data_IF_483649891901
#
_entry.id   IF_483649891901
#
_cell.length_a   1.000
_cell.length_b   1.000
_cell.length_c   1.000
_cell.angle_alpha   90.00
_cell.angle_beta   90.00
_cell.angle_gamma   90.00
#
_symmetry.space_group_name_H-M   'P 1'
#
loop_
_entity.id
_entity.type
_entity.pdbx_description
1 polymer ?
#
# COMPACT_ATOMS: atom_id res chain seq x y z
N UNK A 1 -0.07 -11.58 -13.04
CA UNK A 1 -0.10 -11.44 -12.02
C UNK A 1 -0.20 -9.76 -10.83
N UNK A 2 -1.77 -9.69 -11.21
CA UNK A 2 -2.25 -8.30 -10.46
C UNK A 2 -2.15 -8.11 -9.21
N UNK A 3 -1.26 -6.79 -9.23
CA UNK A 3 -0.92 -5.74 -7.78
C UNK A 3 -2.25 -5.32 -7.19
N UNK A 4 -1.68 -4.74 -6.05
CA UNK A 4 -2.86 -4.06 -5.24
C UNK A 4 -2.64 -2.46 -5.67
N UNK A 5 -1.53 -2.25 -6.48
CA UNK A 5 -2.38 -1.21 -7.06
C UNK A 5 -2.24 -0.86 -8.54
N UNK A 6 -2.41 -2.19 -9.04
CA UNK A 6 -3.43 -2.42 -10.11
C UNK A 6 -4.52 -2.41 -10.19
N UNK A 7 -5.03 -3.11 -9.01
CA UNK A 7 -6.71 -3.02 -8.25
C UNK A 7 -6.96 -1.74 -8.03
N UNK A 8 -5.77 -0.83 -7.41
CA UNK A 8 -6.43 0.37 -6.68
C UNK A 8 -6.91 1.46 -8.15
N UNK A 9 -5.81 1.32 -9.38
CA UNK A 9 -6.01 2.18 -10.24
C UNK A 9 -7.18 2.15 -11.16
N UNK A 10 -7.20 0.54 -11.18
CA UNK A 10 -8.68 0.11 -12.11
C UNK A 10 -9.95 0.19 -11.36
N UNK A 11 -10.08 0.54 -10.36
CA UNK A 11 -11.08 0.58 -9.47
C UNK A 11 -10.98 2.29 -9.26
N UNK A 12 -10.17 3.15 -9.18
CA UNK A 12 -10.14 4.21 -9.74
C UNK A 12 -10.64 5.02 -10.62
N UNK A 13 -10.47 4.40 -11.71
CA UNK A 13 -10.50 4.24 -13.03
C UNK A 13 -12.19 4.18 -13.73
N UNK A 14 -12.83 3.16 -12.85
CA UNK A 14 -14.29 3.01 -12.67
C UNK A 14 -15.27 3.80 -11.85
N UNK A 15 -14.75 4.47 -10.94
CA UNK A 15 -15.21 4.92 -9.61
C UNK A 15 -15.80 6.35 -10.01
N UNK A 16 -17.18 6.83 -9.68
CA UNK A 16 -16.92 8.11 -8.94
C UNK A 16 -15.78 8.68 -7.88
N UNK A 17 -15.00 9.88 -8.36
CA UNK A 17 -14.07 10.22 -7.44
C UNK A 17 -14.47 10.51 -5.82
N UNK A 18 -16.12 10.36 -5.40
CA UNK A 18 -16.50 10.67 -4.29
C UNK A 18 -16.25 9.18 -3.65
N UNK A 19 -16.62 8.14 -4.56
CA UNK A 19 -16.68 6.89 -4.04
C UNK A 19 -15.56 5.90 -4.15
N UNK A 20 -14.47 6.65 -4.68
CA UNK A 20 -13.29 5.36 -5.11
C UNK A 20 -12.41 4.79 -3.56
N UNK A 21 -12.70 6.00 -2.93
CA UNK A 21 -12.02 5.66 -1.66
C UNK A 21 -12.47 4.46 -0.66
N UNK A 22 -14.07 4.13 -1.00
CA UNK A 22 -14.86 3.22 -0.22
C UNK A 22 -14.58 2.14 -1.42
N UNK A 23 -14.75 1.81 -2.10
CA UNK A 23 -14.78 0.81 -3.30
C UNK A 23 -13.35 0.59 -2.90
N UNK A 24 -12.08 1.18 -2.99
CA UNK A 24 -11.20 0.53 -2.68
C UNK A 24 -11.12 0.13 -1.67
N UNK A 25 -10.86 0.78 -0.08
CA UNK A 25 -10.97 -0.01 0.82
C UNK A 25 -11.98 -2.02 1.05
N UNK A 26 -12.93 -1.42 0.19
CA UNK A 26 -13.77 -2.58 0.34
C UNK A 26 -13.43 -3.77 -0.04
N UNK A 27 -12.17 -3.42 -1.02
CA UNK A 27 -11.87 -4.43 -2.27
C UNK A 27 -10.63 -5.01 -1.64
N UNK A 28 -9.61 -4.12 -0.72
CA UNK A 28 -8.12 -4.34 -0.18
C UNK A 28 -8.14 -5.00 1.03
N UNK A 29 -9.20 -4.48 1.94
CA UNK A 29 -9.26 -4.48 3.40
C UNK A 29 -9.59 -5.76 4.08
N UNK A 30 -9.29 -6.69 4.22
CA UNK A 30 -9.55 -8.38 4.21
C UNK A 30 -8.55 -9.00 3.83
N UNK A 31 -8.13 -8.45 2.68
CA UNK A 31 -7.30 -9.32 1.46
C UNK A 31 -5.76 -9.67 1.84
N UNK A 32 -5.23 -10.54 1.50
CA UNK A 32 -4.13 -11.17 1.36
C UNK A 32 -3.30 -10.98 0.48
N UNK A 33 -2.34 -10.48 0.99
CA UNK A 33 -1.01 -9.78 -0.18
C UNK A 33 0.43 -10.34 0.14
N UNK A 34 1.03 -10.74 -1.19
CA UNK A 34 2.51 -11.26 -1.11
C UNK A 34 3.55 -10.13 -1.21
N UNK A 35 4.30 -9.62 -0.68
CA UNK A 35 5.72 -9.04 -0.65
C UNK A 35 6.54 -9.69 -1.76
N UNK A 36 6.81 -9.56 -2.51
CA UNK A 36 8.12 -10.02 -3.45
C UNK A 36 9.22 -9.84 -3.49
N UNK A 37 9.71 -9.27 -2.00
CA UNK A 37 10.91 -8.65 -1.31
C UNK A 37 11.39 -9.83 -0.52
N UNK A 38 10.24 -10.38 0.09
CA UNK A 38 10.42 -11.37 1.23
C UNK A 38 10.15 -12.15 1.53
N UNK A 39 8.54 -12.87 0.24
CA UNK A 39 8.16 -13.55 0.11
C UNK A 39 7.02 -13.97 0.88
N UNK A 40 6.60 -12.39 1.89
CA UNK A 40 5.42 -12.82 3.59
C UNK A 40 4.40 -12.02 2.86
N UNK A 41 3.57 -12.82 3.32
CA UNK A 41 1.80 -12.88 3.02
C UNK A 41 1.76 -12.03 4.34
N UNK A 42 0.97 -10.69 3.99
CA UNK A 42 0.43 -10.10 5.11
C UNK A 42 -1.06 -9.91 4.58
N UNK A 43 -2.07 -9.54 6.28
CA UNK A 43 -3.27 -9.35 5.47
C UNK A 43 -3.83 -7.53 5.47
N UNK A 44 -4.23 -7.33 4.48
CA UNK A 44 -4.64 -5.97 5.16
C UNK A 44 -5.92 -5.19 5.60
N UNK A 45 -5.38 -4.72 6.67
CA UNK A 45 -6.28 -4.32 8.00
C UNK A 45 -7.23 -2.63 7.47
N UNK A 46 -6.32 -2.15 6.97
CA UNK A 46 -6.77 -0.44 6.27
C UNK A 46 -5.76 0.26 5.22
N UNK A 47 -6.24 1.10 5.12
CA UNK A 47 -5.00 2.34 4.31
C UNK A 47 -5.02 3.57 4.90
N UNK A 48 -4.08 4.34 4.73
CA UNK A 48 -3.43 5.64 5.57
C UNK A 48 -3.30 5.99 4.03
N UNK A 49 -4.85 7.46 3.91
CA UNK A 49 -4.62 7.90 2.40
C UNK A 49 -3.66 9.43 2.87
N UNK A 50 -3.08 9.70 3.73
CA UNK A 50 -2.22 10.56 4.03
C UNK A 50 -0.85 10.61 3.87
N UNK A 51 -0.47 9.14 3.43
CA UNK A 51 0.76 9.07 3.53
C UNK A 51 1.20 8.47 1.97
N UNK A 52 2.41 8.61 1.74
CA UNK A 52 2.72 8.45 0.80
C UNK A 52 4.57 7.82 0.92
N UNK A 53 4.68 7.00 -0.63
CA UNK A 53 6.17 6.39 -0.57
C UNK A 53 7.84 7.30 -0.19
N UNK A 54 6.91 8.70 -0.05
CA UNK A 54 8.15 9.16 0.31
C UNK A 54 8.10 10.16 1.66
N UNK A 55 6.77 9.76 2.25
CA UNK A 55 6.71 10.12 4.06
C UNK A 55 8.14 8.87 4.29
N UNK A 56 8.18 9.18 5.53
CA UNK A 56 9.17 8.75 6.58
C UNK A 56 8.59 7.41 7.47
N UNK A 57 9.79 7.30 8.31
CA UNK A 57 9.03 6.25 9.15
C UNK A 57 10.71 5.86 10.32
N UNK A 58 10.74 5.61 11.24
CA UNK A 58 11.76 5.02 12.04
C UNK A 58 12.01 3.91 11.98
N UNK A 59 13.32 3.42 11.64
CA UNK A 59 13.60 2.32 11.99
C UNK A 59 13.79 1.42 13.09
N UNK A 60 14.00 -0.05 13.17
CA UNK A 60 14.52 -0.62 14.38
C UNK A 60 15.73 -0.17 14.55
N UNK A 61 16.54 0.06 14.21
CA UNK A 61 17.93 0.73 14.73
C UNK A 61 17.73 2.31 15.37
N UNK A 62 16.99 2.55 14.95
CA UNK A 62 16.60 4.06 15.49
C UNK A 62 16.86 5.32 14.14
N UNK A 63 17.28 5.30 13.35
CA UNK A 63 17.37 6.14 11.93
C UNK A 63 16.01 6.21 11.23
N UNK A 64 16.14 7.09 10.74
CA UNK A 64 15.24 7.54 10.15
C UNK A 64 15.08 7.50 8.41
N UNK A 65 14.31 7.21 7.82
CA UNK A 65 14.23 6.62 6.37
C UNK A 65 12.58 6.97 6.16
N UNK A 66 13.03 7.28 4.61
CA UNK A 66 11.70 7.28 3.86
C UNK A 66 11.37 5.90 3.44
N UNK A 67 10.40 5.65 3.08
CA UNK A 67 9.79 4.26 2.47
C UNK A 67 10.36 3.78 1.08
N UNK A 68 10.40 4.94 0.45
CA UNK A 68 11.38 4.89 -1.07
C UNK A 68 12.83 4.26 -0.46
N UNK A 69 13.50 5.25 -0.26
CA UNK A 69 14.87 4.93 -0.04
C UNK A 69 14.91 3.95 1.10
N UNK A 70 14.17 3.40 2.01
CA UNK A 70 14.09 1.60 2.55
C UNK A 70 14.12 0.78 1.69
N UNK A 71 12.72 1.18 0.60
CA UNK A 71 13.01 -0.43 -0.81
C UNK A 71 14.15 -0.27 -1.55
N UNK A 72 14.73 0.87 -1.89
CA UNK A 72 15.75 0.98 -2.15
C UNK A 72 17.24 0.22 -2.38
N UNK A 73 17.16 0.27 -0.92
CA UNK A 73 18.42 -0.20 0.03
C UNK A 73 18.03 -2.06 0.27
N UNK A 74 17.07 -2.56 0.03
CA UNK A 74 16.75 -3.95 0.13
C UNK A 74 17.67 -4.85 -0.85
#
# INVERSE_FOLDING_TARGET
METAYDLISHTHEKAREEDAKEKILKKLVGSSVLTKYDKRTYRVDGITWEKSPSSTFTRSDGGETSFVDYYREL
#
